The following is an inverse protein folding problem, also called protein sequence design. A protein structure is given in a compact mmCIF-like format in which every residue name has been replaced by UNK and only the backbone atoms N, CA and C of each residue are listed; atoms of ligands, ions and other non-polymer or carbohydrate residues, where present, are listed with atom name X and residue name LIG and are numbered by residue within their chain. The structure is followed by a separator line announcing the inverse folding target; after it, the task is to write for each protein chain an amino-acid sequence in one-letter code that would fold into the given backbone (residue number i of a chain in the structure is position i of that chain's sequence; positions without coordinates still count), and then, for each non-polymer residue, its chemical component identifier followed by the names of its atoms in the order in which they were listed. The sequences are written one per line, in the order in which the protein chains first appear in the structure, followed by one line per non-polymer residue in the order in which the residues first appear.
data_IF_862567007242
#
_entry.id   IF_862567007242
#
_cell.length_a   1.000
_cell.length_b   1.000
_cell.length_c   1.000
_cell.angle_alpha   90.00
_cell.angle_beta   90.00
_cell.angle_gamma   90.00
#
_symmetry.space_group_name_H-M   'P 1'
#
loop_
_entity.id
_entity.type
_entity.pdbx_description
1 polymer ?
#
# COMPACT_ATOMS: atom_id res chain seq x y z
N UNK A 1 -7.89 22.29 -14.71
CA UNK A 1 -8.80 21.49 -14.29
C UNK A 1 -10.41 21.84 -14.94
N UNK A 2 -10.24 23.15 -15.48
CA UNK A 2 -11.53 23.44 -16.23
C UNK A 2 -11.68 22.65 -17.45
N UNK A 3 -10.59 22.40 -18.23
CA UNK A 3 -10.68 21.69 -19.33
C UNK A 3 -11.10 20.15 -18.81
N UNK A 4 -11.60 19.41 -17.95
CA UNK A 4 -12.04 18.37 -17.79
C UNK A 4 -13.52 18.73 -17.17
N UNK A 5 -14.39 19.90 -17.12
CA UNK A 5 -15.64 19.77 -17.24
C UNK A 5 -16.37 19.36 -18.15
N UNK A 6 -17.29 18.45 -17.90
CA UNK A 6 -18.73 17.81 -18.86
C UNK A 6 -17.38 16.38 -19.08
N UNK A 7 -16.22 16.13 -19.33
CA UNK A 7 -15.74 14.77 -18.75
C UNK A 7 -16.25 13.63 -18.37
N UNK A 8 -16.53 12.44 -18.76
CA UNK A 8 -17.44 11.24 -18.03
C UNK A 8 -16.07 10.44 -17.46
N UNK A 9 -16.53 9.32 -16.78
CA UNK A 9 -15.61 8.32 -16.44
C UNK A 9 -14.97 7.46 -17.37
N UNK A 10 -15.33 7.32 -18.95
CA UNK A 10 -14.79 6.96 -19.97
C UNK A 10 -13.49 7.33 -20.22
N UNK A 11 -13.96 8.54 -20.15
CA UNK A 11 -12.76 9.53 -20.54
C UNK A 11 -11.54 9.65 -19.70
N UNK A 12 -12.02 9.59 -18.55
CA UNK A 12 -11.02 9.46 -17.18
C UNK A 12 -10.07 8.04 -17.23
N UNK A 13 -10.73 7.00 -17.37
CA UNK A 13 -10.27 5.64 -17.71
C UNK A 13 -9.67 5.27 -18.74
N UNK A 14 -10.03 5.98 -20.07
CA UNK A 14 -9.00 6.57 -21.31
C UNK A 14 -7.61 7.13 -20.86
N UNK A 15 -7.91 8.13 -20.31
CA UNK A 15 -6.57 9.10 -20.06
C UNK A 15 -5.59 8.63 -19.20
N UNK A 16 -6.05 7.63 -18.10
CA UNK A 16 -5.37 7.02 -17.08
C UNK A 16 -4.54 5.90 -18.12
N UNK A 17 -5.26 5.44 -18.66
CA UNK A 17 -4.57 4.47 -19.78
C UNK A 17 -3.04 4.72 -20.60
N UNK A 18 -3.80 6.06 -21.26
CA UNK A 18 -2.68 6.85 -21.87
C UNK A 18 -1.71 7.46 -20.90
N UNK A 19 -2.03 7.66 -19.84
CA UNK A 19 -1.14 8.36 -18.75
C UNK A 19 0.32 7.15 -18.39
N UNK A 20 -0.56 6.29 -18.47
CA UNK A 20 0.29 4.91 -17.72
C UNK A 20 0.92 4.63 -19.23
N UNK A 21 1.01 4.47 -20.19
CA UNK A 21 1.08 4.21 -21.48
C UNK A 21 2.64 5.09 -21.31
N UNK A 22 3.05 6.46 -21.40
CA UNK A 22 3.16 7.26 -21.71
C UNK A 22 4.66 7.43 -20.43
N UNK A 23 4.18 7.30 -19.27
CA UNK A 23 4.90 7.35 -18.00
C UNK A 23 5.87 6.24 -17.96
N UNK A 24 4.99 5.02 -18.36
CA UNK A 24 5.96 3.62 -17.93
C UNK A 24 6.83 3.49 -19.65
N UNK A 25 6.79 4.29 -20.81
CA UNK A 25 7.45 4.06 -21.64
C UNK A 25 8.89 5.34 -21.46
N UNK A 26 8.47 6.52 -20.76
CA UNK A 26 9.41 7.52 -20.42
C UNK A 26 10.03 6.42 -18.91
N UNK A 27 9.64 5.88 -18.52
CA UNK A 27 10.72 5.46 -17.46
C UNK A 27 11.88 4.38 -18.00
N UNK A 28 11.40 3.44 -18.65
CA UNK A 28 11.96 2.64 -19.09
C UNK A 28 13.21 3.30 -19.98
N UNK A 29 12.81 4.24 -20.99
CA UNK A 29 13.69 4.56 -21.70
C UNK A 29 15.00 6.01 -21.09
N UNK A 30 14.49 5.97 -19.38
CA UNK A 30 15.64 6.84 -18.78
C UNK A 30 16.40 5.75 -18.44
N UNK A 31 15.91 5.15 -17.80
CA UNK A 31 16.67 3.68 -17.26
C UNK A 31 17.20 3.17 -18.29
N UNK A 32 16.87 2.50 -19.15
CA UNK A 32 17.81 2.09 -20.47
C UNK A 32 19.22 2.72 -20.53
N UNK A 33 18.62 4.25 -20.51
CA UNK A 33 20.02 5.08 -20.83
C UNK A 33 20.94 5.54 -19.81
N UNK A 34 20.46 5.41 -18.17
CA UNK A 34 21.23 5.46 -17.42
C UNK A 34 21.61 3.91 -16.49
N UNK A 35 21.10 3.09 -16.72
CA UNK A 35 21.65 2.31 -15.79
C UNK A 35 22.56 0.85 -16.27
N UNK A 36 22.72 1.33 -17.91
CA UNK A 36 23.35 0.37 -18.53
C UNK A 36 25.34 -0.19 -18.12
N UNK A 37 25.11 1.34 -17.62
CA UNK A 37 26.76 0.84 -16.90
C UNK A 37 26.82 1.08 -15.19
N UNK A 38 25.93 0.57 -14.55
CA UNK A 38 25.97 0.52 -12.81
C UNK A 38 25.91 -0.68 -12.27
N UNK A 39 26.86 -1.36 -11.74
CA UNK A 39 26.89 -2.26 -10.74
C UNK A 39 25.96 -2.52 -9.90
N UNK A 40 26.00 -1.17 -9.29
CA UNK A 40 26.10 -1.12 -7.13
C UNK A 40 24.65 -1.29 -7.21
N UNK A 41 23.76 -2.05 -6.38
CA UNK A 41 22.47 -2.21 -6.27
C UNK A 41 21.67 -1.09 -5.30
N UNK A 42 22.75 -0.07 -4.47
CA UNK A 42 22.18 1.02 -3.96
C UNK A 42 22.20 2.12 -4.89
N UNK A 43 23.78 2.38 -5.55
CA UNK A 43 23.36 3.12 -6.46
C UNK A 43 22.06 2.94 -7.56
N UNK A 44 21.75 2.08 -8.13
CA UNK A 44 20.68 1.60 -9.24
C UNK A 44 19.61 2.37 -8.38
N UNK A 45 19.11 1.99 -7.42
CA UNK A 45 17.47 1.95 -6.34
C UNK A 45 17.33 3.39 -6.47
N UNK A 46 18.87 4.42 -6.07
CA UNK A 46 18.99 5.62 -6.21
C UNK A 46 18.54 6.75 -7.39
N UNK A 47 19.44 6.48 -8.48
CA UNK A 47 18.54 6.51 -9.68
C UNK A 47 17.42 5.84 -10.06
N UNK A 48 16.87 5.09 -9.77
CA UNK A 48 15.42 4.57 -10.06
C UNK A 48 14.63 5.29 -9.71
N UNK A 49 14.65 5.76 -7.91
CA UNK A 49 13.45 6.76 -7.43
C UNK A 49 13.96 8.22 -7.98
N UNK A 50 14.81 8.33 -8.76
CA UNK A 50 15.35 9.83 -9.62
C UNK A 50 14.70 9.89 -10.05
N UNK A 51 14.90 8.54 -11.03
CA UNK A 51 13.95 9.00 -12.46
C UNK A 51 12.37 8.92 -12.28
N UNK A 52 12.28 8.13 -11.62
CA UNK A 52 10.18 8.12 -11.29
C UNK A 52 9.87 9.18 -10.79
N UNK A 53 10.29 10.22 -9.82
CA UNK A 53 10.39 11.46 -9.49
C UNK A 53 10.38 12.49 -10.90
N UNK A 54 11.09 12.26 -11.18
CA UNK A 54 11.65 13.02 -12.47
C UNK A 54 10.52 13.13 -13.70
N UNK A 55 9.95 12.20 -13.96
CA UNK A 55 8.89 11.39 -15.12
C UNK A 55 7.73 11.88 -14.42
N UNK A 56 7.51 11.49 -13.46
CA UNK A 56 6.16 11.59 -12.71
C UNK A 56 5.93 12.85 -11.98
N UNK A 57 6.83 14.22 -11.85
CA UNK A 57 6.73 15.18 -11.54
C UNK A 57 6.05 16.12 -12.81
N UNK A 58 6.26 15.90 -14.21
CA UNK A 58 5.94 16.19 -15.10
C UNK A 58 4.00 16.30 -15.50
N UNK A 59 4.05 14.80 -14.96
CA UNK A 59 2.31 14.54 -14.83
C UNK A 59 1.42 14.80 -13.51
N UNK A 60 2.31 15.33 -13.08
CA UNK A 60 1.90 15.69 -11.27
C UNK A 60 0.35 16.75 -11.63
N UNK A 61 0.34 17.87 -12.29
CA UNK A 61 -0.81 18.48 -12.28
C UNK A 61 -1.78 18.15 -12.95
N UNK A 62 -1.67 17.29 -14.02
CA UNK A 62 -3.16 16.68 -14.90
C UNK A 62 -3.06 15.55 -14.03
N UNK A 63 -2.53 14.14 -13.64
CA UNK A 63 -3.25 13.62 -12.52
C UNK A 63 -3.86 14.00 -11.21
N UNK A 64 -3.37 15.31 -10.41
CA UNK A 64 -3.90 15.65 -9.49
C UNK A 64 -5.57 16.00 -9.72
N UNK A 65 -5.48 16.67 -11.09
CA UNK A 65 -6.84 17.40 -11.82
C UNK A 65 -7.91 15.91 -12.05
N UNK A 66 -7.27 14.71 -12.81
CA UNK A 66 -8.59 13.72 -12.53
C UNK A 66 -8.84 13.37 -11.29
N UNK A 67 -7.69 12.82 -10.58
CA UNK A 67 -8.17 12.67 -8.72
C UNK A 67 -9.49 13.62 -8.59
N UNK A 68 -9.23 14.91 -8.46
CA UNK A 68 -9.85 16.03 -7.72
C UNK A 68 -11.78 16.02 -9.21
N UNK A 69 -11.69 15.42 -10.49
CA UNK A 69 -12.44 15.53 -11.00
C UNK A 69 -13.04 13.98 -10.51
N UNK A 70 -12.60 12.82 -10.90
CA UNK A 70 -13.03 11.42 -10.27
C UNK A 70 -14.18 11.86 -8.73
N UNK A 71 -13.50 12.57 -7.69
CA UNK A 71 -13.80 12.99 -6.80
C UNK A 71 -15.64 13.69 -6.89
N UNK A 72 -15.36 14.52 -7.75
CA UNK A 72 -16.36 15.03 -8.82
C UNK A 72 -17.82 14.34 -9.03
N UNK A 73 -17.02 13.66 -10.03
CA UNK A 73 -18.18 12.24 -10.46
C UNK A 73 -18.71 10.94 -9.64
N UNK A 74 -18.02 11.60 -8.52
CA UNK A 74 -18.40 10.19 -7.16
C UNK A 74 -19.80 11.10 -6.30
N UNK A 75 -19.72 12.38 -6.88
CA UNK A 75 -20.17 13.29 -5.66
C UNK A 75 -21.77 12.83 -5.58
N UNK A 76 -22.60 12.41 -4.68
CA UNK A 76 -23.86 11.84 -4.41
C UNK A 76 -23.94 10.41 -4.13
N UNK A 77 -23.22 9.70 -5.33
CA UNK A 77 -23.35 8.19 -5.28
C UNK A 77 -23.20 7.51 -4.02
N UNK A 78 -23.43 6.55 -3.69
CA UNK A 78 -23.57 5.42 -2.91
C UNK A 78 -23.42 4.11 -2.83
N UNK A 79 -22.41 3.57 -1.80
CA UNK A 79 -21.60 2.51 -2.25
C UNK A 79 -21.38 1.44 -1.03
N UNK A 80 -21.31 0.31 -0.28
CA UNK A 80 -21.15 -0.60 0.66
C UNK A 80 -19.85 -0.35 0.96
N UNK A 81 -19.16 -0.39 1.75
CA UNK A 81 -18.01 0.23 2.83
C UNK A 81 -18.06 -0.41 4.11
N UNK A 82 -17.28 -1.51 3.94
CA UNK A 82 -17.62 -2.47 5.29
C UNK A 82 -18.84 -2.81 5.59
N UNK A 83 -19.71 -2.99 5.06
CA UNK A 83 -21.41 -3.60 5.35
C UNK A 83 -21.61 -2.34 5.33
N UNK A 84 -21.77 -0.94 5.44
CA UNK A 84 -22.14 -0.16 5.94
C UNK A 84 -22.53 1.34 4.37
N UNK A 85 -23.72 1.05 4.33
CA UNK A 85 -23.80 1.87 2.55
C UNK A 85 -23.13 3.54 3.42
N UNK A 86 -22.54 3.99 2.37
CA UNK A 86 -21.20 5.12 2.46
C UNK A 86 -21.55 6.62 1.30
N UNK A 87 -22.54 7.64 1.52
CA UNK A 87 -22.48 8.04 0.47
C UNK A 87 -20.89 9.32 0.48
N UNK A 88 -20.95 9.56 -1.32
CA UNK A 88 -19.85 10.20 -0.99
C UNK A 88 -20.09 12.07 -1.14
N UNK A 89 -19.83 12.76 -0.30
CA UNK A 89 -19.78 14.26 -0.24
C UNK A 89 -18.74 14.42 -0.09
N UNK A 90 -17.39 14.27 -0.62
CA UNK A 90 -15.90 14.96 -0.53
C UNK A 90 -15.56 15.15 -2.01
N UNK A 91 -15.28 16.43 -2.23
CA UNK A 91 -14.69 17.50 -3.36
C UNK A 91 -13.29 18.00 -2.43
N UNK A 92 -11.97 17.50 -2.69
CA UNK A 92 -10.88 17.69 -2.43
C UNK A 92 -10.45 19.62 -2.53
N UNK A 93 -10.37 20.37 -0.94
CA UNK A 93 -10.01 21.79 -0.84
C UNK A 93 -8.40 21.55 -1.32
N UNK A 94 -7.82 22.83 -1.58
CA UNK A 94 -7.01 23.43 -2.09
C UNK A 94 -5.60 22.52 -1.44
N UNK A 95 -5.59 23.18 -0.32
CA UNK A 95 -4.82 22.57 0.90
C UNK A 95 -4.70 21.57 1.06
N UNK A 96 -5.88 20.80 0.63
CA UNK A 96 -5.34 19.18 0.54
C UNK A 96 -4.37 18.34 -0.78
N UNK A 97 -4.69 19.33 -1.84
CA UNK A 97 -4.00 19.35 -3.13
C UNK A 97 -2.53 19.25 -2.62
N UNK A 98 -2.27 20.39 -2.05
CA UNK A 98 -0.64 21.05 -1.53
C UNK A 98 -0.79 19.45 -0.43
N UNK A 99 -1.13 19.05 0.60
CA UNK A 99 -0.32 17.79 1.42
C UNK A 99 -0.16 17.24 0.51
N UNK A 100 -0.97 16.19 -0.82
CA UNK A 100 -0.92 15.58 -1.72
C UNK A 100 0.70 15.58 -2.56
N UNK A 101 1.03 16.81 -2.67
CA UNK A 101 2.29 17.23 -3.30
C UNK A 101 3.62 17.05 -2.36
N UNK A 102 2.94 17.70 -1.11
CA UNK A 102 4.43 17.21 -0.35
C UNK A 102 4.71 15.44 0.17
N UNK A 103 2.97 14.81 -0.21
CA UNK A 103 3.31 12.91 0.20
C UNK A 103 4.14 12.74 -1.07
N UNK A 104 3.70 13.24 -2.24
CA UNK A 104 4.26 12.82 -2.93
C UNK A 104 6.02 12.61 -3.68
N UNK A 105 6.69 14.45 -2.65
CA UNK A 105 7.78 14.26 -2.56
C UNK A 105 8.36 13.69 -1.70
N UNK A 106 7.66 12.91 -1.12
CA UNK A 106 8.60 12.11 -0.33
C UNK A 106 8.81 12.47 1.53
N UNK A 107 7.90 13.53 1.35
CA UNK A 107 7.71 14.37 2.92
C UNK A 107 6.56 13.99 4.00
N UNK A 108 6.70 14.26 5.11
CA UNK A 108 6.01 14.34 6.00
C UNK A 108 4.61 15.42 5.85
N UNK A 109 3.60 14.82 5.77
CA UNK A 109 2.65 15.58 5.89
C UNK A 109 2.01 16.08 6.84
N UNK A 110 1.85 16.64 8.19
CA UNK A 110 1.18 16.47 9.15
C UNK A 110 -0.10 17.92 9.01
N UNK A 111 -1.02 16.87 9.21
CA UNK A 111 -2.58 17.17 9.22
C UNK A 111 -3.15 16.92 10.68
N UNK A 112 -4.27 17.89 10.88
CA UNK A 112 -5.28 17.13 12.20
C UNK A 112 -5.94 16.22 12.00
N UNK A 113 -6.57 15.84 13.01
CA UNK A 113 -7.81 14.97 12.90
C UNK A 113 -9.31 15.20 12.28
N UNK A 114 -9.39 15.11 11.23
CA UNK A 114 -10.86 15.65 10.31
C UNK A 114 -10.59 16.36 9.33
N UNK A 115 -9.05 16.70 8.89
CA UNK A 115 -9.04 17.57 7.88
C UNK A 115 -8.67 16.77 6.53
N UNK A 116 -9.17 15.42 6.22
CA UNK A 116 -8.96 14.65 5.49
C UNK A 116 -8.00 13.93 4.62
N UNK A 117 -7.04 13.06 5.53
CA UNK A 117 -5.91 12.94 5.43
C UNK A 117 -5.76 11.81 4.38
N UNK A 118 -6.67 11.07 4.79
CA UNK A 118 -7.17 9.52 3.41
C UNK A 118 -7.80 10.50 2.47
N UNK A 119 -8.06 11.31 1.90
CA UNK A 119 -8.48 11.78 0.60
C UNK A 119 -7.06 12.52 -0.16
N UNK A 120 -6.33 13.17 1.28
CA UNK A 120 -5.15 13.78 0.80
C UNK A 120 -4.10 12.45 -0.46
N UNK A 121 -4.27 11.67 0.84
CA UNK A 121 -3.86 10.47 -0.04
C UNK A 121 -3.70 10.22 -1.12
N UNK A 122 -4.91 10.27 -1.43
CA UNK A 122 -5.12 9.61 -2.82
C UNK A 122 -4.82 10.36 -4.21
N UNK A 123 -4.22 11.39 -3.77
CA UNK A 123 -3.64 12.13 -4.81
C UNK A 123 -1.97 11.65 -5.17
N UNK A 124 -0.99 11.67 -4.25
CA UNK A 124 0.20 10.79 -4.49
C UNK A 124 0.20 9.21 -5.18
N UNK A 125 -1.02 8.48 -4.46
CA UNK A 125 -1.41 7.21 -4.55
C UNK A 125 -1.33 6.91 -6.01
N UNK A 126 -2.57 7.54 -6.44
CA UNK A 126 -3.10 7.26 -8.08
C UNK A 126 -1.74 8.18 -9.05
N UNK A 127 -0.70 8.95 -8.43
CA UNK A 127 0.07 9.59 -9.45
C UNK A 127 1.50 8.50 -9.67
N UNK A 128 1.66 7.90 -8.52
CA UNK A 128 2.85 7.03 -8.70
C UNK A 128 2.03 5.29 -8.97
N UNK A 129 0.81 4.92 -8.73
CA UNK A 129 0.30 3.90 -9.34
C UNK A 129 0.39 3.95 -10.92
N UNK A 130 0.43 4.84 -11.22
CA UNK A 130 0.43 5.21 -13.16
C UNK A 130 2.03 4.49 -13.28
N UNK A 131 2.92 4.38 -12.45
CA UNK A 131 4.13 4.13 -13.53
C UNK A 131 4.17 1.98 -13.22
N UNK A 132 3.28 1.86 -12.76
CA UNK A 132 2.18 -0.27 -13.19
C UNK A 132 3.06 -0.88 -11.94
N UNK A 133 4.81 0.16 -11.50
CA UNK A 133 5.19 -0.73 -10.26
C UNK A 133 4.51 -1.20 -9.15
N UNK A 134 3.23 -0.33 -8.44
CA UNK A 134 2.12 -1.16 -7.39
C UNK A 134 2.54 0.38 -6.51
N UNK A 135 1.48 0.68 -5.24
CA UNK A 135 1.74 1.67 -4.32
C UNK A 135 1.18 0.52 -3.07
N UNK A 136 1.73 0.66 -2.31
CA UNK A 136 1.14 0.23 -0.68
C UNK A 136 0.97 1.40 -0.10
N UNK A 137 -0.59 1.11 0.56
CA UNK A 137 -0.99 1.97 1.83
C UNK A 137 -1.04 1.32 2.60
N UNK A 138 -0.22 1.95 3.61
CA UNK A 138 0.00 1.28 5.02
C UNK A 138 -0.79 1.83 6.49
N UNK A 139 -1.73 1.22 6.70
CA UNK A 139 -2.68 1.61 7.81
C UNK A 139 -2.47 0.73 9.46
N UNK A 140 -3.14 0.98 10.63
CA UNK A 140 -3.03 1.17 11.81
C UNK A 140 -3.46 -0.62 11.91
N UNK A 141 -4.52 -0.92 11.44
CA UNK A 141 -5.60 -2.39 11.48
C UNK A 141 -6.41 -2.91 10.47
N UNK A 142 -6.63 -4.00 10.14
CA UNK A 142 -7.05 -4.60 8.99
C UNK A 142 -8.48 -4.08 8.38
N UNK A 143 -9.07 -3.56 9.99
CA UNK A 143 -10.11 -2.68 10.06
C UNK A 143 -10.28 -1.31 8.79
N UNK A 144 -9.24 -0.48 9.57
CA UNK A 144 -9.06 0.63 8.15
C UNK A 144 -8.22 0.28 6.76
N UNK A 145 -7.62 -1.13 6.68
CA UNK A 145 -7.19 -1.29 5.88
C UNK A 145 -8.30 -1.46 4.76
N UNK A 146 -9.19 -2.37 5.36
CA UNK A 146 -10.50 -2.74 4.07
C UNK A 146 -11.12 -1.63 3.91
N UNK A 147 -11.71 -0.77 5.03
CA UNK A 147 -12.56 0.64 5.03
C UNK A 147 -11.81 1.09 3.83
N UNK A 148 -10.37 1.48 4.06
CA UNK A 148 -10.22 2.52 2.92
C UNK A 148 -9.62 2.14 2.04
N UNK A 149 -9.67 0.94 1.53
CA UNK A 149 -9.59 0.40 0.41
C UNK A 149 -10.78 0.43 -0.48
N UNK A 150 -12.29 0.14 0.87
CA UNK A 150 -13.77 0.21 -0.36
C UNK A 150 -13.88 1.74 0.11
N UNK A 151 -13.77 2.53 0.48
CA UNK A 151 -14.03 3.73 0.20
C UNK A 151 -13.56 4.57 -0.58
N UNK A 152 -11.75 4.62 -0.56
CA UNK A 152 -11.00 5.39 -1.03
C UNK A 152 -10.51 4.90 -2.49
N UNK A 153 -10.84 3.54 -2.38
CA UNK A 153 -10.88 2.77 -3.72
C UNK A 153 -11.84 2.69 -4.89
N UNK A 154 -12.62 3.24 -4.56
CA UNK A 154 -13.92 3.53 -5.56
C UNK A 154 -13.16 5.19 -6.52
N UNK A 155 -12.70 5.92 -6.28
CA UNK A 155 -11.96 6.81 -6.60
C UNK A 155 -11.15 6.68 -7.95
N UNK A 156 -10.30 5.22 -7.16
CA UNK A 156 -9.06 4.52 -8.11
C UNK A 156 -9.87 3.63 -8.96
N UNK A 157 -10.85 3.51 -9.12
CA UNK A 157 -11.68 2.02 -9.74
C UNK A 157 -12.15 2.94 -10.89
N UNK A 158 -12.82 4.33 -10.33
CA UNK A 158 -13.06 5.54 -11.22
C UNK A 158 -12.24 5.85 -12.55
N UNK A 159 -11.07 5.99 -11.93
CA UNK A 159 -9.99 6.11 -12.92
C UNK A 159 -8.99 5.05 -13.68
N UNK A 160 -9.99 3.78 -13.25
CA UNK A 160 -9.69 2.85 -13.94
C UNK A 160 -8.10 1.88 -13.46
N UNK A 161 -7.99 1.86 -12.60
CA UNK A 161 -6.77 1.84 -11.70
C UNK A 161 -7.75 0.35 -10.77
N UNK A 162 -6.62 -0.44 -10.32
CA UNK A 162 -7.05 -1.69 -9.19
C UNK A 162 -6.65 -1.67 -8.01
N UNK A 163 -7.42 -2.26 -6.87
CA UNK A 163 -7.49 -1.57 -5.84
C UNK A 163 -7.27 -3.13 -4.98
N UNK A 164 -6.49 -3.18 -4.08
CA UNK A 164 -6.90 -4.78 -3.11
C UNK A 164 -6.66 -4.32 -1.89
N UNK A 165 -6.55 -5.39 -0.89
CA UNK A 165 -6.38 -4.82 0.46
C UNK A 165 -5.95 -6.26 1.32
N UNK A 166 -5.40 -6.20 1.92
CA UNK A 166 -4.61 -7.62 2.83
C UNK A 166 -5.24 -7.34 4.11
N UNK A 167 -5.38 -8.89 4.83
CA UNK A 167 -5.96 -8.99 5.94
C UNK A 167 -5.27 -10.27 6.71
N UNK A 168 -5.33 -10.24 7.98
CA UNK A 168 -4.89 -11.63 8.41
C UNK A 168 -5.38 -12.91 8.30
N UNK A 169 -6.59 -12.66 7.77
CA UNK A 169 -7.20 -13.67 7.59
C UNK A 169 -6.87 -14.69 6.37
N UNK A 170 -6.48 -13.21 5.72
CA UNK A 170 -6.37 -14.09 3.59
C UNK A 170 -5.24 -15.47 3.43
N UNK A 171 -5.88 -16.13 2.65
CA UNK A 171 -4.53 -16.96 2.32
C UNK A 171 -3.46 -16.65 1.27
N UNK A 172 -2.86 -17.40 0.79
CA UNK A 172 -1.65 -17.24 0.03
C UNK A 172 -1.83 -16.14 -1.54
N UNK A 173 -2.95 -17.39 -2.07
CA UNK A 173 -3.31 -16.86 -3.24
C UNK A 173 -4.01 -15.62 -3.47
N UNK A 174 -5.25 -15.67 -2.38
CA UNK A 174 -5.81 -14.44 -1.74
C UNK A 174 -4.81 -12.73 -1.88
N UNK A 175 -3.70 -13.11 -1.34
CA UNK A 175 -2.76 -12.14 -1.20
C UNK A 175 -2.04 -11.68 -2.15
N UNK A 176 -1.43 -13.06 -3.01
CA UNK A 176 -0.90 -12.82 -4.26
C UNK A 176 -2.06 -11.88 -5.15
N UNK A 177 -3.15 -12.03 -5.57
CA UNK A 177 -4.04 -11.39 -6.42
C UNK A 177 -4.10 -9.72 -5.47
N UNK A 178 -4.13 -9.43 -4.49
CA UNK A 178 -4.41 -8.45 -3.70
C UNK A 178 -2.47 -7.50 -4.26
N UNK A 179 -1.88 -7.75 -3.78
CA UNK A 179 -0.64 -7.49 -4.38
C UNK A 179 -0.59 -6.75 -6.39
N UNK A 180 -1.11 -7.85 -6.89
CA UNK A 180 -1.46 -7.78 -8.29
C UNK A 180 -1.78 -6.38 -8.51
N UNK A 181 -2.48 -6.17 -7.69
CA UNK A 181 -3.41 -4.50 -7.94
C UNK A 181 -2.58 -3.70 -8.14
N UNK A 182 -2.88 -2.51 -8.62
CA UNK A 182 -2.00 -1.00 -8.97
C UNK A 182 -1.81 -0.59 -7.67
N UNK A 183 -3.28 -0.76 -6.77
CA UNK A 183 -2.59 -0.29 -5.24
C UNK A 183 -3.30 -0.96 -4.20
N UNK A 184 -2.27 -1.46 -3.28
CA UNK A 184 -2.97 -2.25 -2.20
C UNK A 184 -2.60 -1.57 -0.45
N UNK A 185 -2.99 -1.89 0.17
CA UNK A 185 -4.18 -1.42 1.43
C UNK A 185 -3.33 -2.59 1.89
N UNK A 186 -3.38 -2.14 3.28
CA UNK A 186 -2.79 -3.18 4.62
C UNK A 186 -2.42 -2.42 5.40
N UNK A 187 -1.94 -3.94 6.98
CA UNK A 187 -1.04 -3.09 7.92
C UNK A 187 0.53 -3.16 7.67
N UNK A 188 1.07 -2.79 8.42
CA UNK A 188 2.63 -2.37 8.68
C UNK A 188 3.18 -4.28 8.61
N UNK A 189 2.78 -4.54 9.45
CA UNK A 189 2.11 -6.01 10.09
C UNK A 189 2.64 -6.69 8.86
N UNK A 190 1.41 -6.91 8.24
CA UNK A 190 1.09 -7.92 7.12
C UNK A 190 1.85 -7.72 6.29
N UNK A 191 2.28 -6.89 5.80
CA UNK A 191 3.34 -6.22 4.78
C UNK A 191 4.42 -6.89 5.20
N UNK A 192 5.05 -6.39 6.39
CA UNK A 192 5.96 -7.29 7.18
C UNK A 192 6.27 -8.56 7.29
N UNK A 193 5.16 -9.36 7.56
CA UNK A 193 5.11 -10.72 7.52
C UNK A 193 5.09 -11.29 6.26
N UNK A 194 4.68 -10.92 5.09
CA UNK A 194 4.81 -11.10 4.14
C UNK A 194 5.76 -11.02 3.19
N UNK A 195 6.75 -9.86 3.61
CA UNK A 195 8.03 -10.14 3.32
C UNK A 195 9.35 -11.07 4.00
N UNK A 196 8.75 -11.09 4.88
CA UNK A 196 9.17 -11.93 5.85
C UNK A 196 9.08 -13.82 5.61
N UNK A 197 7.93 -14.15 4.53
CA UNK A 197 7.68 -15.28 4.33
C UNK A 197 7.86 -15.70 2.55
N UNK A 198 8.11 -14.60 2.03
CA UNK A 198 8.66 -13.96 0.50
C UNK A 198 10.36 -14.75 0.60
N UNK A 199 11.06 -14.13 1.73
CA UNK A 199 12.02 -14.20 1.50
C UNK A 199 12.74 -15.51 2.47
N UNK A 200 11.85 -16.37 2.56
CA UNK A 200 12.36 -17.76 2.84
C UNK A 200 11.37 -18.58 1.89
N UNK A 201 10.99 -17.98 0.94
CA UNK A 201 10.49 -18.61 -0.33
C UNK A 201 11.48 -19.50 -1.07
N UNK A 202 11.76 -20.62 -1.14
CA UNK A 202 13.02 -21.08 -2.31
C UNK A 202 12.41 -20.99 -3.90
N UNK A 203 11.22 -21.04 -4.20
CA UNK A 203 10.83 -20.70 -5.65
C UNK A 203 9.77 -19.42 -5.85
N UNK A 204 10.60 -18.78 -6.93
CA UNK A 204 10.02 -17.54 -7.37
C UNK A 204 8.31 -17.43 -7.61
N UNK A 205 7.65 -18.55 -8.08
CA UNK A 205 6.05 -18.73 -8.31
C UNK A 205 5.72 -18.45 -7.09
N UNK A 206 5.99 -18.90 -5.50
CA UNK A 206 5.03 -18.89 -4.03
C UNK A 206 5.38 -17.48 -3.70
N UNK A 207 6.64 -16.57 -4.41
CA UNK A 207 6.39 -14.51 -3.73
C UNK A 207 5.02 -14.06 -4.08
N UNK A 208 4.71 -14.06 -2.84
CA UNK A 208 3.55 -12.72 -2.93
C UNK A 208 3.68 -11.34 -3.67
N UNK A 209 4.64 -10.81 -2.95
CA UNK A 209 4.82 -9.65 -2.77
C UNK A 209 5.64 -9.31 -4.71
N UNK A 210 5.56 -8.24 -4.90
CA UNK A 210 5.90 -7.58 -6.50
C UNK A 210 6.97 -6.75 -5.33
N UNK A 211 8.04 -6.29 -6.68
CA UNK A 211 9.43 -5.60 -5.73
C UNK A 211 8.71 -4.00 -5.51
N UNK A 212 8.99 -3.35 -4.37
CA UNK A 212 8.56 -2.36 -3.41
C UNK A 212 9.10 -0.83 -4.72
N UNK A 213 8.11 0.05 -4.60
CA UNK A 213 8.23 1.16 -5.62
C UNK A 213 7.90 2.35 -4.77
N UNK A 214 6.10 2.41 -4.38
CA UNK A 214 6.25 3.51 -3.38
C UNK A 214 5.37 3.09 -2.80
N UNK A 215 5.19 3.83 -1.08
CA UNK A 215 4.44 3.45 -0.23
C UNK A 215 3.94 4.68 0.64
N UNK A 216 2.50 4.70 1.45
CA UNK A 216 2.33 5.96 2.08
C UNK A 216 2.35 5.53 3.34
N UNK A 217 2.55 5.38 4.37
CA UNK A 217 2.49 5.35 5.76
C UNK A 217 1.40 6.15 6.74
N UNK A 218 0.55 5.44 6.70
CA UNK A 218 -0.78 6.41 7.79
C UNK A 218 -0.08 6.48 9.34
N UNK A 219 -0.81 7.21 10.27
CA UNK A 219 -0.12 7.27 11.48
C UNK A 219 1.15 6.98 12.07
N UNK A 220 2.16 7.77 11.17
CA UNK A 220 3.55 7.09 10.59
C UNK A 220 4.20 7.04 12.72
N UNK A 221 3.79 8.36 13.23
CA UNK A 221 4.06 8.01 14.45
C UNK A 221 3.78 6.95 15.29
N UNK A 222 2.66 6.18 15.05
CA UNK A 222 2.77 4.75 15.61
C UNK A 222 3.45 3.63 14.95
N UNK A 223 3.19 3.55 13.73
CA UNK A 223 3.81 2.27 12.80
C UNK A 223 5.65 2.98 13.23
N UNK A 224 6.15 3.87 12.86
CA UNK A 224 7.88 4.19 12.80
C UNK A 224 8.13 4.42 14.02
N UNK A 225 7.63 4.81 15.39
CA UNK A 225 7.95 5.25 16.58
C UNK A 225 8.02 4.36 17.41
N UNK A 226 6.33 4.61 18.03
CA UNK A 226 5.97 3.44 18.87
C UNK A 226 5.78 1.90 19.01
N UNK A 227 6.15 1.19 17.42
CA UNK A 227 5.72 0.27 17.56
C UNK A 227 7.27 -0.68 16.49
N UNK A 228 7.91 1.00 16.43
CA UNK A 228 9.41 0.60 15.76
C UNK A 228 10.41 -0.61 16.55
N UNK A 229 10.10 -1.19 17.78
CA UNK A 229 10.81 -1.92 18.23
C UNK A 229 10.09 -3.54 18.42
N UNK A 230 9.10 -3.36 18.28
CA UNK A 230 8.48 -4.95 17.93
C UNK A 230 9.03 -5.37 16.83
N UNK A 231 9.47 -6.47 17.19
CA UNK A 231 10.00 -7.40 16.39
C UNK A 231 9.25 -8.13 15.07
N UNK A 232 9.18 -8.46 14.19
CA UNK A 232 8.15 -8.82 13.30
C UNK A 232 8.91 -10.48 13.42
N UNK A 233 7.97 -11.86 14.27
CA UNK A 233 8.99 -13.27 14.47
C UNK A 233 7.98 -14.15 13.56
N UNK A 234 8.68 -14.78 12.89
CA UNK A 234 8.08 -16.02 12.22
C UNK A 234 8.56 -17.31 13.25
N UNK A 235 7.64 -18.20 14.09
CA UNK A 235 8.31 -19.27 14.40
C UNK A 235 6.97 -20.39 14.16
N UNK A 236 7.38 -21.53 14.50
CA UNK A 236 7.13 -22.35 14.15
C UNK A 236 7.35 -23.87 15.15
N UNK A 237 6.39 -24.72 15.42
CA UNK A 237 6.36 -25.65 16.29
C UNK A 237 8.07 -26.68 15.97
N UNK A 238 9.16 -26.18 16.76
CA UNK A 238 10.37 -27.16 16.67
C UNK A 238 9.69 -28.64 17.46
N UNK A 239 9.50 -29.49 16.87
CA UNK A 239 10.04 -31.09 17.28
C UNK A 239 11.21 -31.25 18.43
N UNK A 240 11.25 -30.81 19.28
CA UNK A 240 12.11 -30.81 20.36
C UNK A 240 12.34 -32.47 21.02
N UNK A 241 13.18 -33.27 21.18
CA UNK A 241 13.27 -34.14 22.43
C UNK A 241 13.05 -33.33 23.71
N UNK A 242 12.74 -32.22 23.92
CA UNK A 242 12.69 -31.82 25.14
C UNK A 242 11.41 -31.96 25.49
N UNK A 243 10.21 -31.78 24.84
CA UNK A 243 8.74 -32.43 24.94
C UNK A 243 8.83 -33.71 25.78
N UNK A 244 9.00 -35.07 25.54
CA UNK A 244 9.77 -36.20 26.52
C UNK A 244 10.02 -36.01 27.92
N UNK A 245 10.99 -34.84 28.15
CA UNK A 245 11.61 -34.66 29.20
C UNK A 245 10.53 -33.79 30.24
N UNK A 246 10.10 -32.97 29.96
CA UNK A 246 9.21 -32.77 30.46
C UNK A 246 8.00 -33.73 30.63
N UNK A 247 7.14 -34.56 29.72
CA UNK A 247 6.33 -35.37 29.93
C UNK A 247 7.10 -36.43 31.12
N UNK A 248 8.22 -36.85 31.17
CA UNK A 248 9.40 -37.93 32.29
C UNK A 248 9.09 -37.29 33.66
N UNK A 249 9.42 -35.92 33.56
CA UNK A 249 9.15 -35.29 34.87
C UNK A 249 7.77 -34.83 35.53
N UNK A 250 6.93 -35.27 34.80
CA UNK A 250 5.29 -34.64 35.30
C UNK A 250 5.12 -35.31 36.54
N UNK A 251 5.05 -36.86 36.78
CA UNK A 251 5.18 -37.97 37.31
C UNK A 251 5.89 -37.72 38.86
N UNK A 252 7.21 -37.85 38.74
CA UNK A 252 8.23 -37.45 39.65
C UNK A 252 7.68 -35.95 40.44
N UNK A 253 7.18 -35.21 39.52
CA UNK A 253 6.90 -33.98 40.00
C UNK A 253 5.60 -33.69 41.05
N UNK A 254 4.91 -34.60 40.50
CA UNK A 254 3.38 -34.55 41.14
C UNK A 254 3.32 -35.42 42.37
N UNK A 255 4.49 -36.61 42.46
CA UNK A 255 4.51 -37.17 43.89
C UNK A 255 4.90 -36.34 44.41
N UNK A 256 6.39 -35.03 44.27
CA UNK A 256 6.72 -34.60 45.51
C UNK A 256 5.52 -33.77 46.09
N UNK A 257 4.74 -33.02 45.08
CA UNK A 257 3.82 -32.10 45.69
C UNK A 257 2.67 -33.03 46.58
N UNK A 258 2.33 -33.88 46.31
CA UNK A 258 1.48 -34.92 46.60
C UNK A 258 2.00 -35.17 48.77
N UNK A 259 3.35 -35.10 48.88
CA UNK A 259 3.85 -35.30 50.08
C UNK A 259 3.46 -33.84 51.01
N UNK A 260 3.28 -33.04 50.38
CA UNK A 260 3.19 -31.73 51.21
C UNK A 260 1.91 -31.34 51.45
N UNK A 261 0.91 -31.98 50.76
CA UNK A 261 -0.38 -32.55 51.23
C UNK A 261 -0.97 -32.56 52.12
#
# INVERSE_FOLDING_TARGET
YDTLEGKDIAYLQSRTKELQQIIQQDILTEESEKLSNIDDSKELKKIRAEIAEKVLGKHLVESFALVKHACRLLYDKEWDVVGQKIKWEMIPYDEQVVGGIVLHQGKISEMKTGEGKTLVATFPIYLNALSGRGVHVITVNDYLAQRDAEWMGKVFETLGLSVGFILNSMNPEQRKSSYNCDITYGTNNEFGFDYLRDNMTIDKEFLAQRKHNYAIVDEVDSVLIDEARTPLIISGPVETKINQSYIDLKRPVQSLSLIHI
#
